data_IF_230095147644
#
_entry.id   IF_230095147644
#
_cell.length_a   1.000
_cell.length_b   1.000
_cell.length_c   1.000
_cell.angle_alpha   90.00
_cell.angle_beta   90.00
_cell.angle_gamma   90.00
#
_symmetry.space_group_name_H-M   'P 1'
#
loop_
_entity.id
_entity.type
_entity.pdbx_description
1 polymer ?
#
# COMPACT_ATOMS: atom_id res chain seq x y z
N UNK A 1 -10.12 15.03 -6.09
CA UNK A 1 -11.28 14.68 -5.11
C UNK A 1 -12.07 15.09 -6.76
N UNK A 2 -12.82 14.21 -7.51
CA UNK A 2 -14.35 14.24 -8.20
C UNK A 2 -15.67 14.41 -7.32
N UNK A 3 -16.40 15.41 -6.56
CA UNK A 3 -17.29 15.49 -5.67
C UNK A 3 -18.57 14.32 -5.61
N UNK A 4 -18.43 14.42 -7.43
CA UNK A 4 -20.11 14.00 -8.04
C UNK A 4 -19.99 13.00 -8.59
N UNK A 5 -19.16 11.79 -8.67
CA UNK A 5 -19.47 10.34 -8.98
C UNK A 5 -19.88 9.63 -8.50
N UNK A 6 -21.06 9.35 -9.30
CA UNK A 6 -22.32 8.42 -8.53
C UNK A 6 -21.55 7.01 -8.01
N UNK A 7 -20.65 6.21 -8.74
CA UNK A 7 -20.05 5.23 -8.27
C UNK A 7 -18.94 5.27 -7.21
N UNK A 8 -18.52 6.78 -6.43
CA UNK A 8 -18.18 6.55 -5.38
C UNK A 8 -18.82 7.23 -4.11
N UNK A 9 -18.40 5.65 -3.17
CA UNK A 9 -19.01 5.92 -1.89
C UNK A 9 -17.86 6.43 -0.72
N UNK A 10 -18.40 7.23 0.13
CA UNK A 10 -17.21 7.33 0.97
C UNK A 10 -17.24 6.60 2.36
N UNK A 11 -16.30 5.87 2.80
CA UNK A 11 -16.67 5.27 4.21
C UNK A 11 -16.26 6.38 5.18
N UNK A 12 -17.15 6.60 6.09
CA UNK A 12 -16.98 7.18 7.50
C UNK A 12 -16.38 8.76 6.57
N UNK A 13 -15.87 9.17 8.37
CA UNK A 13 -15.53 10.38 8.28
C UNK A 13 -14.22 11.10 8.42
N UNK A 14 -13.48 12.04 8.35
CA UNK A 14 -12.20 12.35 9.22
C UNK A 14 -12.14 12.29 10.28
N UNK A 15 -13.24 12.74 11.50
CA UNK A 15 -13.09 12.63 12.57
C UNK A 15 -13.29 10.53 13.26
N UNK A 16 -13.96 10.03 12.17
CA UNK A 16 -14.06 8.70 12.26
C UNK A 16 -12.65 7.53 12.26
N UNK A 17 -12.01 8.45 11.21
CA UNK A 17 -10.72 7.84 10.98
C UNK A 17 -9.71 8.35 11.63
N UNK A 18 -9.84 9.28 12.53
CA UNK A 18 -8.30 9.61 13.59
C UNK A 18 -9.38 9.19 14.96
N UNK A 19 -10.52 8.84 15.17
CA UNK A 19 -10.33 8.29 16.61
C UNK A 19 -10.53 6.59 16.45
N UNK A 20 -10.25 6.04 15.23
CA UNK A 20 -10.06 4.95 14.90
C UNK A 20 -8.79 4.86 15.12
N UNK A 21 -7.69 5.29 14.40
CA UNK A 21 -6.31 5.66 14.56
C UNK A 21 -6.02 5.62 16.20
N UNK A 22 -6.52 6.29 16.66
CA UNK A 22 -6.39 6.60 18.64
C UNK A 22 -6.62 5.18 19.05
N UNK A 23 -7.66 4.88 18.64
CA UNK A 23 -8.24 3.47 19.54
C UNK A 23 -7.26 2.18 19.17
N UNK A 24 -6.65 2.19 17.82
CA UNK A 24 -5.96 1.14 17.28
C UNK A 24 -4.29 1.23 17.86
N UNK A 25 -4.10 2.53 18.00
CA UNK A 25 -3.00 2.71 18.99
C UNK A 25 -2.66 2.50 20.40
N UNK A 26 -3.82 2.80 21.00
CA UNK A 26 -4.33 2.40 22.36
C UNK A 26 -4.07 0.94 22.41
N UNK A 27 -5.37 0.22 21.78
CA UNK A 27 -5.60 -1.33 22.03
C UNK A 27 -4.68 -1.99 21.20
N UNK A 28 -3.72 -1.93 19.88
CA UNK A 28 -3.22 -2.82 19.43
C UNK A 28 -4.00 -3.41 18.34
N UNK A 29 -5.41 -2.86 18.02
CA UNK A 29 -5.67 -3.55 17.48
C UNK A 29 -6.53 -2.83 16.07
N UNK A 30 -5.65 -2.83 14.83
CA UNK A 30 -6.19 -2.07 13.88
C UNK A 30 -7.09 -2.70 13.02
N UNK A 31 -8.08 -1.65 12.37
CA UNK A 31 -8.79 -2.65 11.58
C UNK A 31 -10.48 -3.36 12.41
N UNK A 32 -9.74 -2.92 13.56
CA UNK A 32 -11.24 -3.46 14.34
C UNK A 32 -12.47 -2.23 15.09
N UNK A 33 -12.40 -1.13 14.77
CA UNK A 33 -12.82 0.19 15.29
C UNK A 33 -13.82 0.54 13.57
N UNK A 34 -14.41 1.88 14.24
CA UNK A 34 -15.39 2.11 12.49
C UNK A 34 -16.44 1.23 12.81
N UNK A 35 -16.97 1.15 13.80
CA UNK A 35 -18.43 0.48 13.56
C UNK A 35 -19.31 0.86 12.85
N UNK A 36 -19.44 2.34 12.75
CA UNK A 36 -20.95 2.53 12.61
C UNK A 36 -20.61 3.18 10.74
N UNK A 37 -19.55 3.57 10.59
CA UNK A 37 -18.93 3.64 8.98
C UNK A 37 -19.23 2.16 8.05
N UNK A 38 -18.43 1.55 9.17
CA UNK A 38 -18.77 0.22 8.29
C UNK A 38 -20.48 -0.52 8.34
N UNK A 39 -20.95 -0.55 9.05
CA UNK A 39 -22.33 -0.72 9.15
C UNK A 39 -22.85 0.13 8.21
N UNK A 40 -22.75 1.48 7.77
CA UNK A 40 -23.19 2.05 6.52
C UNK A 40 -22.49 1.20 5.42
N UNK A 41 -21.56 1.19 5.07
CA UNK A 41 -21.27 0.28 3.93
C UNK A 41 -21.63 -0.77 3.61
N UNK A 42 -21.92 -1.55 4.72
CA UNK A 42 -22.20 -2.60 4.45
C UNK A 42 -24.29 -2.44 3.96
N UNK A 43 -24.75 -1.56 4.16
CA UNK A 43 -26.22 -1.36 3.71
C UNK A 43 -26.11 -0.76 2.59
N UNK A 44 -24.99 -0.15 2.21
CA UNK A 44 -24.66 0.11 0.57
C UNK A 44 -24.26 -0.65 -0.04
N UNK A 45 -23.63 -2.11 0.44
CA UNK A 45 -23.54 -2.88 -0.45
C UNK A 45 -24.44 -4.07 -0.81
N UNK A 46 -25.60 -4.29 0.12
CA UNK A 46 -26.98 -4.96 0.40
C UNK A 46 -27.93 -3.84 -0.86
N UNK A 47 -27.69 -3.18 -0.85
CA UNK A 47 -28.37 -1.91 -1.49
C UNK A 47 -28.05 -1.97 -3.28
N UNK A 48 -26.58 -2.23 -3.02
CA UNK A 48 -25.80 -2.27 -4.72
C UNK A 48 -25.98 -3.82 -5.41
N UNK A 49 -25.81 -4.55 -4.16
CA UNK A 49 -25.52 -6.09 -4.54
C UNK A 49 -24.45 -6.22 -5.38
N UNK A 50 -23.65 -6.20 -4.95
CA UNK A 50 -22.42 -6.47 -5.76
C UNK A 50 -21.97 -8.27 -6.57
N UNK A 51 -22.13 -8.61 -7.59
CA UNK A 51 -21.78 -10.39 -7.98
C UNK A 51 -20.24 -10.20 -7.30
N UNK A 52 -19.12 -9.54 -7.02
CA UNK A 52 -17.47 -9.44 -6.46
C UNK A 52 -17.63 -8.43 -5.05
N UNK A 53 -16.81 -8.71 -4.31
CA UNK A 53 -15.97 -7.40 -3.77
C UNK A 53 -14.47 -7.78 -3.75
N UNK A 54 -14.10 -6.40 -4.19
CA UNK A 54 -12.82 -6.23 -4.51
C UNK A 54 -12.05 -5.23 -3.78
N UNK A 55 -10.99 -6.34 -2.74
CA UNK A 55 -10.23 -5.39 -1.59
C UNK A 55 -9.43 -5.19 -1.74
N UNK A 56 -8.74 -3.57 -1.65
CA UNK A 56 -7.70 -3.08 -1.19
C UNK A 56 -7.10 -2.25 0.07
N UNK A 57 -5.86 -2.19 0.13
CA UNK A 57 -5.14 -1.28 1.13
C UNK A 57 -6.64 -1.36 2.43
N UNK A 58 -7.34 -1.79 3.41
CA UNK A 58 -7.99 -1.81 4.23
C UNK A 58 -7.68 -1.21 5.41
N UNK A 59 -5.72 -0.86 5.69
CA UNK A 59 -5.38 -0.04 6.75
C UNK A 59 -5.26 0.78 6.87
N UNK A 60 -6.28 1.80 6.42
CA UNK A 60 -6.44 3.04 6.46
C UNK A 60 -7.04 3.34 7.86
N UNK A 61 -7.67 2.85 8.60
CA UNK A 61 -8.55 2.85 10.41
C UNK A 61 -9.84 3.77 9.66
N UNK A 62 -10.40 3.17 8.46
CA UNK A 62 -11.74 3.96 8.20
C UNK A 62 -12.78 2.30 7.98
N UNK A 63 -12.11 1.05 8.42
CA UNK A 63 -13.08 -0.03 8.49
C UNK A 63 -13.26 -0.66 9.45
N UNK A 64 -13.99 -1.63 9.88
CA UNK A 64 -14.12 -2.88 10.88
C UNK A 64 -13.93 -3.76 10.35
N UNK A 65 -13.26 -4.99 9.66
CA UNK A 65 -12.78 -5.74 9.11
C UNK A 65 -13.20 -7.03 9.60
N UNK A 66 -13.52 -7.18 10.77
CA UNK A 66 -14.25 -8.45 10.98
C UNK A 66 -15.90 -8.06 10.90
N UNK A 67 -16.05 -7.18 10.67
CA UNK A 67 -17.69 -6.90 10.57
C UNK A 67 -18.18 -6.80 8.71
N UNK A 68 -17.38 -6.58 7.90
CA UNK A 68 -17.23 -6.25 6.57
C UNK A 68 -17.09 -7.72 6.55
N UNK A 69 -15.90 -8.50 7.24
CA UNK A 69 -16.02 -10.18 6.80
C UNK A 69 -17.25 -11.24 7.03
N UNK A 70 -17.51 -11.17 8.11
CA UNK A 70 -18.80 -11.33 8.51
C UNK A 70 -19.89 -11.50 7.54
N UNK A 71 -20.47 -10.30 7.06
CA UNK A 71 -21.17 -9.70 6.43
C UNK A 71 -20.92 -10.39 4.92
N UNK A 72 -19.80 -10.27 4.03
CA UNK A 72 -19.30 -10.89 3.29
C UNK A 72 -19.69 -12.80 3.16
N UNK A 73 -19.28 -13.36 4.07
CA UNK A 73 -19.65 -14.82 4.58
C UNK A 73 -20.86 -14.79 4.90
N UNK A 74 -21.76 -14.76 5.23
CA UNK A 74 -23.45 -14.52 5.48
C UNK A 74 -23.95 -14.63 4.22
N UNK A 75 -23.19 -13.94 3.40
CA UNK A 75 -24.16 -13.71 1.91
C UNK A 75 -23.63 -14.00 0.99
N UNK A 76 -22.65 -15.03 0.82
CA UNK A 76 -21.63 -15.64 0.07
C UNK A 76 -21.48 -14.97 -0.83
N UNK A 77 -20.49 -13.87 -0.81
CA UNK A 77 -20.19 -12.87 -1.41
C UNK A 77 -18.82 -13.14 -1.76
N UNK A 78 -18.25 -13.08 -3.26
CA UNK A 78 -17.23 -13.80 -3.54
C UNK A 78 -15.89 -12.14 -3.23
N UNK A 79 -14.95 -12.57 -2.97
CA UNK A 79 -13.84 -11.80 -2.57
C UNK A 79 -12.93 -11.93 -2.95
N UNK A 80 -12.28 -10.86 -3.89
CA UNK A 80 -11.14 -10.64 -4.21
C UNK A 80 -10.29 -9.83 -3.50
N UNK A 81 -9.04 -10.20 -3.32
CA UNK A 81 -7.65 -8.88 -2.35
C UNK A 81 -6.81 -9.01 -3.54
N UNK A 82 -6.20 -7.77 -3.57
CA UNK A 82 -4.68 -7.23 -4.06
C UNK A 82 -3.99 -6.71 -3.44
N UNK A 83 -2.89 -7.10 -3.13
CA UNK A 83 -2.36 -7.24 -2.18
C UNK A 83 -0.73 -5.93 -2.94
N UNK A 84 -0.74 -4.48 -2.43
CA UNK A 84 0.05 -3.32 -2.78
C UNK A 84 0.81 -3.18 -1.18
N UNK A 85 0.36 -4.28 -0.59
CA UNK A 85 1.51 -4.50 0.75
C UNK A 85 0.71 -5.60 1.68
N UNK A 86 1.68 -5.93 2.52
CA UNK A 86 1.30 -7.68 3.28
C UNK A 86 0.36 -7.28 4.27
N UNK A 87 -0.12 -6.06 4.64
CA UNK A 87 -1.32 -5.89 5.89
C UNK A 87 -2.31 -6.73 6.03
N UNK A 88 -2.78 -7.56 4.84
CA UNK A 88 -3.85 -8.39 5.16
C UNK A 88 -3.35 -9.76 5.64
N UNK A 89 -2.12 -10.18 5.51
CA UNK A 89 -1.61 -11.48 5.69
C UNK A 89 -0.31 -11.37 6.70
N UNK A 90 0.04 -10.29 7.45
CA UNK A 90 0.43 -10.10 8.48
C UNK A 90 -0.19 -9.66 9.63
N UNK A 91 0.24 -9.73 10.94
CA UNK A 91 -0.49 -8.93 12.09
C UNK A 91 -1.20 -7.59 12.09
N UNK A 92 0.00 -7.14 11.65
CA UNK A 92 -0.17 -5.22 10.95
C UNK A 92 0.51 -4.45 9.92
N UNK A 93 1.85 -5.13 10.07
CA UNK A 93 2.82 -5.19 8.93
C UNK A 93 2.29 -4.58 7.75
N UNK A 94 2.71 -3.24 6.93
CA UNK A 94 2.60 -3.73 5.25
C UNK A 94 3.87 -3.83 4.81
N UNK A 95 4.81 -3.39 5.45
CA UNK A 95 6.19 -4.03 4.57
C UNK A 95 7.11 -4.79 6.22
N UNK A 96 6.83 -6.30 6.07
CA UNK A 96 7.95 -7.00 6.80
C UNK A 96 9.30 -6.77 5.89
N UNK A 97 9.51 -6.31 5.09
CA UNK A 97 11.10 -6.16 4.80
C UNK A 97 11.91 -5.14 5.22
N UNK A 98 11.26 -4.46 6.18
CA UNK A 98 11.78 -3.11 6.82
C UNK A 98 12.93 -4.35 7.97
N UNK A 99 12.38 -5.53 8.37
CA UNK A 99 13.05 -6.14 9.39
C UNK A 99 13.60 -6.96 9.13
N UNK A 100 13.30 -7.96 7.98
CA UNK A 100 13.36 -8.93 7.37
C UNK A 100 12.71 -10.10 8.53
N UNK A 101 11.36 -9.87 8.78
CA UNK A 101 10.62 -10.15 9.84
C UNK A 101 10.14 -11.50 8.55
N UNK A 102 9.97 -12.95 8.92
CA UNK A 102 9.19 -13.90 8.65
C UNK A 102 8.43 -14.96 9.19
N UNK A 103 8.09 -13.75 10.55
CA UNK A 103 7.05 -14.92 11.60
C UNK A 103 5.88 -14.58 11.00
N UNK A 104 5.44 -14.21 10.44
CA UNK A 104 3.56 -13.75 9.66
C UNK A 104 3.77 -15.17 8.56
N UNK A 105 4.99 -15.75 8.61
CA UNK A 105 4.63 -17.18 7.55
C UNK A 105 3.49 -18.18 8.71
N UNK A 106 3.63 -18.10 9.97
CA UNK A 106 3.41 -18.90 10.90
C UNK A 106 2.65 -18.21 11.93
N UNK A 107 3.24 -17.53 12.44
CA UNK A 107 2.58 -16.79 13.90
C UNK A 107 3.47 -15.79 14.24
N UNK A 108 2.67 -14.60 14.17
CA UNK A 108 2.97 -13.18 14.30
C UNK A 108 3.10 -13.27 16.02
N UNK A 109 3.58 -12.02 16.78
CA UNK A 109 4.13 -11.54 18.02
C UNK A 109 5.51 -11.46 18.61
N UNK A 110 5.73 -10.24 19.19
CA UNK A 110 6.95 -10.02 19.61
C UNK A 110 7.20 -9.29 18.48
N UNK A 111 6.71 -8.16 17.85
CA UNK A 111 6.73 -7.62 16.74
C UNK A 111 7.71 -6.62 16.58
N UNK A 112 8.83 -7.14 15.51
CA UNK A 112 9.89 -6.23 15.76
C UNK A 112 9.60 -4.67 14.72
N UNK A 113 8.49 -4.51 14.34
CA UNK A 113 8.18 -3.20 13.63
C UNK A 113 6.63 -2.82 13.67
N UNK A 114 6.41 -2.66 15.90
CA UNK A 114 5.62 -2.61 16.46
C UNK A 114 5.62 -1.19 16.70
N UNK A 115 6.57 -0.34 16.14
CA UNK A 115 6.27 1.59 16.45
C UNK A 115 6.36 1.90 14.63
N UNK A 116 6.66 1.08 13.81
CA UNK A 116 6.36 1.38 12.34
C UNK A 116 4.78 1.23 11.97
N UNK A 117 5.06 2.24 11.26
CA UNK A 117 3.31 2.63 10.37
C UNK A 117 2.43 2.73 11.02
N UNK A 118 1.27 1.96 11.22
CA UNK A 118 0.10 1.63 12.21
C UNK A 118 1.12 1.39 14.02
N UNK A 119 2.00 2.24 14.09
CA UNK A 119 2.27 2.19 15.71
C UNK A 119 1.17 1.75 16.91
N UNK A 120 2.15 0.98 17.34
CA UNK A 120 1.11 0.71 19.30
C UNK A 120 1.68 1.26 19.84
N UNK A 121 1.03 1.90 21.00
CA UNK A 121 1.69 2.58 21.87
C UNK A 121 1.99 1.25 23.32
N UNK A 122 1.01 0.66 23.50
CA UNK A 122 0.63 -0.34 24.74
C UNK A 122 0.76 -1.75 24.59
N UNK A 123 0.12 -2.25 23.58
CA UNK A 123 0.07 -3.50 23.69
C UNK A 123 0.25 -4.13 21.86
N UNK A 124 1.47 -5.33 22.17
CA UNK A 124 1.48 -6.35 20.64
C UNK A 124 0.24 -6.97 20.92
N UNK A 125 -0.42 -6.81 19.76
CA UNK A 125 -2.04 -7.91 19.28
C UNK A 125 -1.71 -8.66 17.88
N UNK A 126 -0.61 -8.42 17.21
CA UNK A 126 -0.30 -8.84 16.26
C UNK A 126 -0.31 -10.72 16.20
N UNK A 127 0.10 -11.42 16.91
CA UNK A 127 -0.60 -12.55 16.88
C UNK A 127 -1.97 -12.65 16.76
N UNK A 128 -2.67 -12.13 18.06
CA UNK A 128 -4.53 -12.30 17.31
C UNK A 128 -4.86 -11.96 16.90
N UNK A 129 -4.02 -11.03 15.97
CA UNK A 129 -4.98 -10.21 14.48
C UNK A 129 -4.52 -11.31 13.62
N UNK A 130 -3.50 -11.85 13.35
CA UNK A 130 -3.30 -12.56 12.16
C UNK A 130 -4.12 -13.46 12.44
N UNK A 131 -4.51 -14.16 13.44
CA UNK A 131 -4.94 -15.26 14.00
C UNK A 131 -6.67 -15.06 13.64
N UNK A 132 -6.56 -14.00 13.46
CA UNK A 132 -8.21 -13.61 13.43
C UNK A 132 -8.14 -13.32 11.82
N UNK A 133 -7.62 -12.80 11.30
CA UNK A 133 -7.18 -12.97 9.66
C UNK A 133 -7.74 -13.85 9.10
N UNK A 134 -6.58 -14.91 9.78
CA UNK A 134 -6.77 -16.47 9.41
C UNK A 134 -8.22 -17.01 8.84
N UNK A 135 -8.49 -16.27 10.14
CA UNK A 135 -10.00 -17.72 10.65
C UNK A 135 -10.77 -16.67 10.00
N UNK A 136 -11.12 -15.51 9.79
CA UNK A 136 -11.97 -14.22 8.75
C UNK A 136 -11.86 -15.37 7.36
N UNK A 137 -10.55 -15.09 6.67
CA UNK A 137 -10.20 -15.50 5.29
C UNK A 137 -11.13 -17.50 5.27
N UNK A 138 -10.64 -18.09 6.38
CA UNK A 138 -10.81 -19.46 5.94
C UNK A 138 -12.54 -19.82 6.08
N UNK A 139 -13.45 -18.69 6.04
CA UNK A 139 -14.95 -18.87 6.02
C UNK A 139 -15.14 -17.87 4.53
N UNK A 140 -14.14 -17.27 4.42
CA UNK A 140 -14.80 -16.76 2.66
C UNK A 140 -15.23 -18.23 1.72
N UNK A 141 -16.52 -17.98 1.18
CA UNK A 141 -17.08 -18.83 0.10
C UNK A 141 -16.59 -18.87 -1.16
N UNK A 142 -15.77 -17.79 -1.72
CA UNK A 142 -15.21 -18.03 -2.66
C UNK A 142 -14.00 -16.71 -2.65
N UNK A 143 -12.43 -17.48 -2.51
CA UNK A 143 -11.82 -16.25 -1.87
C UNK A 143 -10.45 -16.16 -3.49
N UNK A 144 -10.42 -15.15 -3.51
CA UNK A 144 -9.19 -15.01 -4.68
C UNK A 144 -7.95 -13.81 -4.39
N UNK A 145 -6.75 -14.28 -4.32
CA UNK A 145 -5.73 -13.17 -3.82
C UNK A 145 -4.33 -13.15 -5.10
N UNK A 146 -4.84 -11.69 -5.10
CA UNK A 146 -3.83 -11.57 -6.13
C UNK A 146 -2.69 -10.21 -6.03
N UNK A 147 -1.34 -10.52 -5.80
CA UNK A 147 -0.31 -10.02 -6.11
C UNK A 147 -0.08 -8.99 -7.28
N UNK A 148 0.49 -8.17 -6.77
CA UNK A 148 0.65 -7.12 -7.77
C UNK A 148 1.99 -7.15 -8.37
N UNK A 149 2.74 -8.10 -8.34
CA UNK A 149 4.01 -9.07 -9.04
C UNK A 149 4.33 -10.16 -8.87
N UNK A 150 5.10 -10.98 -9.41
CA UNK A 150 5.25 -12.41 -8.89
C UNK A 150 5.70 -12.58 -7.82
N UNK A 151 6.84 -11.54 -7.23
CA UNK A 151 7.17 -12.14 -5.90
C UNK A 151 6.37 -11.31 -4.30
N UNK A 152 5.10 -10.81 -4.97
CA UNK A 152 4.09 -10.24 -4.29
C UNK A 152 3.58 -11.50 -4.10
N UNK A 153 3.56 -12.21 -5.14
CA UNK A 153 2.21 -13.43 -5.10
C UNK A 153 2.98 -14.45 -4.23
N UNK A 154 4.54 -15.11 -4.70
CA UNK A 154 4.79 -15.94 -4.09
C UNK A 154 5.30 -16.00 -2.23
N UNK A 155 4.95 -14.54 -2.20
CA UNK A 155 4.96 -13.84 -0.87
C UNK A 155 3.64 -14.21 -0.07
N UNK A 156 2.83 -13.91 -1.01
CA UNK A 156 1.01 -14.39 -0.57
C UNK A 156 0.82 -15.57 -0.31
N UNK A 157 1.37 -16.87 -1.20
CA UNK A 157 1.27 -17.82 -1.16
C UNK A 157 2.61 -18.72 0.25
N UNK A 158 3.18 -18.30 0.95
CA UNK A 158 3.57 -18.53 2.35
C UNK A 158 2.90 -18.15 3.46
N UNK A 159 1.84 -17.28 3.55
CA UNK A 159 0.87 -17.06 4.68
C UNK A 159 0.07 -17.90 4.69
N UNK A 160 -0.43 -18.11 6.13
CA UNK A 160 -1.62 -19.00 6.60
C UNK A 160 -3.21 -18.84 5.53
N UNK A 161 -3.11 -17.60 5.45
CA UNK A 161 -4.52 -17.16 4.63
C UNK A 161 -4.32 -17.77 2.98
N UNK A 162 -3.50 -17.83 2.36
CA UNK A 162 -3.42 -18.78 1.17
C UNK A 162 -3.88 -19.99 0.88
N UNK A 163 -3.54 -20.41 1.64
CA UNK A 163 -4.57 -22.37 1.87
C UNK A 163 -6.16 -22.02 2.04
N UNK A 164 -7.00 -21.46 1.76
CA UNK A 164 -8.21 -20.94 2.00
C UNK A 164 -8.58 -20.62 0.00
N UNK A 165 -7.29 -20.04 -0.11
CA UNK A 165 -7.97 -19.05 -1.31
C UNK A 165 -7.88 -20.45 -2.55
N UNK A 166 -9.14 -19.81 -3.68
CA UNK A 166 -9.52 -20.39 -4.99
C UNK A 166 -8.96 -20.45 -5.80
N UNK A 167 -7.93 -19.21 -5.73
CA UNK A 167 -7.33 -18.81 -6.91
C UNK A 167 -6.03 -17.82 -6.34
N UNK A 168 -4.72 -18.04 -6.51
CA UNK A 168 -3.93 -17.78 -5.94
C UNK A 168 -3.41 -16.67 -7.46
N UNK A 169 -2.78 -15.83 -8.09
CA UNK A 169 -2.61 -15.45 -9.23
C UNK A 169 -1.68 -13.85 -8.99
N UNK A 170 -0.51 -13.66 -9.81
CA UNK A 170 0.07 -12.32 -10.35
C UNK A 170 -0.80 -11.83 -11.18
N UNK A 171 -1.11 -10.38 -10.75
CA UNK A 171 -1.53 -9.76 -11.82
C UNK A 171 -0.93 -8.21 -11.61
N UNK A 172 -0.12 -7.61 -12.58
CA UNK A 172 1.05 -7.04 -12.39
C UNK A 172 -0.22 -5.23 -12.71
N UNK A 173 0.49 -4.66 -12.02
CA UNK A 173 0.44 -2.90 -11.97
C UNK A 173 0.39 -2.53 -13.58
N UNK A 174 -0.84 -2.09 -13.94
CA UNK A 174 -0.78 -0.92 -15.04
C UNK A 174 -0.10 -0.38 -15.59
N UNK A 175 0.20 0.58 -16.39
CA UNK A 175 0.61 1.89 -16.91
C UNK A 175 0.05 2.32 -18.17
N UNK A 176 -0.58 3.36 -18.54
CA UNK A 176 -0.92 3.64 -19.49
C UNK A 176 -0.06 4.25 -20.70
N UNK A 177 0.01 3.46 -21.49
CA UNK A 177 0.99 3.05 -22.54
C UNK A 177 0.75 3.72 -23.82
N UNK A 178 -0.41 4.85 -23.57
CA UNK A 178 -0.78 6.18 -24.63
C UNK A 178 0.05 7.44 -23.54
N UNK A 179 0.24 7.29 -22.93
CA UNK A 179 1.14 8.63 -21.86
C UNK A 179 2.58 7.94 -21.67
N UNK A 180 2.76 6.96 -21.41
CA UNK A 180 4.12 6.19 -21.24
C UNK A 180 4.28 5.65 -22.17
N UNK A 181 5.52 6.23 -23.23
CA UNK A 181 5.66 5.51 -24.44
C UNK A 181 7.37 6.92 -24.89
N UNK A 182 8.02 5.52 -25.31
CA UNK A 182 9.53 6.22 -25.69
C UNK A 182 8.73 7.88 -26.53
N UNK A 183 9.60 9.28 -26.23
CA UNK A 183 9.34 9.94 -27.06
C UNK A 183 10.78 10.98 -26.71
N UNK A 184 10.77 12.50 -27.27
CA UNK A 184 11.51 13.32 -27.77
C UNK A 184 11.68 13.87 -26.16
N UNK A 185 12.82 13.76 -25.51
CA UNK A 185 12.87 14.19 -23.92
C UNK A 185 13.56 15.37 -24.05
N UNK A 186 14.18 15.89 -24.97
CA UNK A 186 14.92 17.18 -24.65
C UNK A 186 14.44 18.15 -24.45
N UNK A 187 12.63 18.50 -24.19
CA UNK A 187 12.05 19.88 -24.01
C UNK A 187 12.39 19.63 -22.15
N UNK A 188 12.46 18.52 -21.74
CA UNK A 188 12.56 18.06 -20.05
C UNK A 188 13.89 18.21 -19.64
N UNK A 189 14.78 17.66 -20.93
CA UNK A 189 16.39 18.06 -20.21
C UNK A 189 16.73 19.26 -20.30
N UNK A 190 16.20 20.04 -21.42
CA UNK A 190 16.56 21.54 -21.14
C UNK A 190 16.36 21.88 -20.08
N UNK A 191 15.05 21.94 -19.62
CA UNK A 191 14.22 22.53 -18.45
C UNK A 191 14.75 22.47 -16.95
N UNK A 192 15.53 21.08 -17.26
CA UNK A 192 16.19 20.63 -15.66
C UNK A 192 17.73 20.66 -15.51
N UNK A 193 18.30 20.80 -17.09
CA UNK A 193 19.61 20.94 -17.21
C UNK A 193 20.33 19.74 -17.11
N UNK A 194 19.74 19.02 -17.78
CA UNK A 194 20.22 17.20 -17.95
C UNK A 194 20.67 16.94 -18.96
N UNK A 195 22.07 16.67 -18.75
CA UNK A 195 23.19 16.66 -19.84
C UNK A 195 23.74 14.78 -19.78
N UNK A 196 24.30 14.34 -20.71
CA UNK A 196 24.43 12.95 -20.37
C UNK A 196 23.47 11.77 -19.94
N UNK A 197 24.16 11.19 -19.50
CA UNK A 197 23.27 9.98 -18.77
C UNK A 197 22.73 10.23 -17.55
N UNK A 198 21.29 9.70 -17.31
CA UNK A 198 20.71 9.83 -16.28
C UNK A 198 19.92 8.93 -15.70
N UNK A 199 20.49 8.83 -14.61
CA UNK A 199 19.77 7.59 -13.25
C UNK A 199 18.31 8.50 -12.76
N UNK A 200 17.06 7.90 -12.89
CA UNK A 200 16.26 8.51 -12.46
C UNK A 200 15.29 7.89 -11.06
N UNK A 201 14.44 8.52 -10.35
CA UNK A 201 14.39 7.54 -8.98
C UNK A 201 12.46 8.77 -8.87
N UNK A 202 11.68 8.48 -9.00
CA UNK A 202 10.35 8.98 -8.69
C UNK A 202 9.72 8.31 -7.40
N UNK A 203 9.40 9.17 -6.52
CA UNK A 203 8.79 9.04 -5.19
C UNK A 203 7.87 9.98 -4.79
N UNK A 204 6.78 10.13 -4.27
CA UNK A 204 6.03 11.24 -3.44
C UNK A 204 7.10 11.91 -2.42
N UNK A 205 7.46 11.10 -1.43
CA UNK A 205 7.86 11.35 -0.08
C UNK A 205 9.42 10.39 -0.14
N UNK A 206 10.44 11.10 -0.36
CA UNK A 206 11.63 10.24 -0.16
C UNK A 206 11.64 9.71 0.96
N UNK A 207 12.22 8.27 0.94
CA UNK A 207 13.05 8.19 2.49
C UNK A 207 14.19 6.75 2.42
N UNK A 208 14.16 6.57 3.27
CA UNK A 208 15.32 5.56 3.26
C UNK A 208 14.71 4.08 2.58
N UNK A 209 13.54 3.69 2.86
CA UNK A 209 12.93 2.77 2.53
C UNK A 209 12.43 3.25 0.77
N UNK A 210 12.46 4.06 0.53
CA UNK A 210 12.62 4.84 -0.95
C UNK A 210 13.94 4.68 -1.88
N UNK A 211 14.78 4.05 -1.13
CA UNK A 211 16.04 3.97 -1.54
C UNK A 211 17.09 5.50 -2.01
N UNK A 212 16.54 6.29 -0.79
CA UNK A 212 17.13 7.80 -0.87
C UNK A 212 18.18 7.86 -0.85
N UNK A 213 19.02 6.66 0.16
CA UNK A 213 20.30 6.86 0.41
C UNK A 213 21.64 5.72 -0.77
N UNK A 214 20.55 5.02 -1.23
CA UNK A 214 21.20 4.27 -2.40
C UNK A 214 21.46 5.15 -3.45
N UNK A 215 20.80 6.26 -3.79
CA UNK A 215 20.58 7.18 -4.93
C UNK A 215 21.56 8.05 -4.22
N UNK A 216 21.69 8.10 -3.28
CA UNK A 216 23.36 9.27 -3.21
C UNK A 216 24.33 8.87 -2.88
N UNK A 217 24.69 7.39 -3.06
CA UNK A 217 25.62 6.79 -2.95
C UNK A 217 25.97 6.49 -4.15
N UNK A 218 24.80 6.40 -5.29
CA UNK A 218 24.72 6.24 -6.42
C UNK A 218 25.77 7.60 -7.22
N UNK A 219 25.20 8.89 -6.66
CA UNK A 219 25.64 9.77 -7.27
C UNK A 219 27.14 10.19 -6.89
N UNK A 220 27.62 9.84 -5.39
CA UNK A 220 28.87 10.02 -4.42
C UNK A 220 29.41 9.15 -5.70
N UNK A 221 29.33 8.05 -6.19
CA UNK A 221 30.36 6.76 -6.60
C UNK A 221 30.42 7.38 -8.27
N UNK A 222 29.57 7.88 -8.73
CA UNK A 222 28.95 8.25 -10.11
C UNK A 222 29.31 9.57 -10.32
N UNK A 223 30.23 10.89 -10.34
CA UNK A 223 29.68 12.26 -10.38
C UNK A 223 29.57 12.43 -11.82
N UNK A 224 29.94 11.58 -12.97
CA UNK A 224 29.76 11.95 -14.20
C UNK A 224 28.19 11.51 -14.97
N UNK A 225 27.52 11.10 -13.98
CA UNK A 225 26.03 10.94 -14.37
C UNK A 225 25.42 12.06 -13.65
N UNK A 226 24.20 12.06 -14.28
CA UNK A 226 22.92 12.85 -13.60
C UNK A 226 22.02 12.30 -12.61
N UNK A 227 21.48 12.27 -11.45
CA UNK A 227 20.54 11.66 -10.85
C UNK A 227 19.78 12.69 -10.73
N UNK A 228 18.23 12.81 -11.23
CA UNK A 228 17.15 13.16 -10.87
C UNK A 228 15.75 12.41 -10.13
N UNK A 229 15.91 13.06 -9.06
CA UNK A 229 15.41 12.51 -7.95
C UNK A 229 13.54 13.61 -8.23
N UNK A 230 12.73 13.02 -8.47
CA UNK A 230 11.03 12.88 -8.75
C UNK A 230 10.70 13.54 -7.12
N UNK A 231 10.06 14.33 -6.59
CA UNK A 231 9.65 14.43 -5.72
C UNK A 231 9.80 15.22 -3.86
N UNK A 232 9.38 14.86 -2.76
CA UNK A 232 9.58 15.86 -1.98
C UNK A 232 10.90 14.62 -1.14
N UNK A 233 11.92 15.60 -1.01
CA UNK A 233 13.28 15.24 -0.27
C UNK A 233 13.31 16.24 1.25
N UNK A 234 13.21 15.71 2.49
CA UNK A 234 13.05 16.15 3.34
C UNK A 234 14.29 17.44 4.00
N UNK A 235 13.85 18.37 4.52
CA UNK A 235 14.91 19.51 4.69
C UNK A 235 15.95 18.34 5.80
N UNK A 236 17.15 19.66 5.38
CA UNK A 236 18.20 19.16 5.69
C UNK A 236 19.36 17.67 5.62
N UNK A 237 18.90 17.25 4.43
CA UNK A 237 19.50 16.37 3.72
C UNK A 237 20.56 16.84 2.62
N UNK A 238 21.79 17.21 3.28
CA UNK A 238 22.61 17.26 2.24
C UNK A 238 23.11 15.97 0.75
N UNK A 239 22.92 16.85 -0.38
CA UNK A 239 22.63 16.00 -1.63
C UNK A 239 23.87 16.63 -2.58
N UNK A 240 24.54 15.58 -3.27
CA UNK A 240 25.79 15.80 -4.34
C UNK A 240 25.56 16.05 -5.18
N UNK A 241 26.19 17.25 -5.55
CA UNK A 241 26.01 18.47 -7.08
C UNK A 241 25.19 17.74 -7.74
N UNK A 242 25.82 16.39 -8.57
CA UNK A 242 25.30 15.94 -9.73
C UNK A 242 23.69 15.40 -9.29
N UNK A 243 23.17 15.18 -8.34
CA UNK A 243 21.53 15.23 -7.94
C UNK A 243 20.80 16.75 -8.89
N UNK A 244 20.07 16.04 -9.30
CA UNK A 244 18.49 17.31 -9.78
C UNK A 244 17.62 16.88 -8.91
N UNK A 245 17.03 17.85 -8.43
CA UNK A 245 15.34 17.16 -7.27
C UNK A 245 14.63 18.18 -8.32
N UNK A 246 13.48 17.43 -8.51
CA UNK A 246 12.62 17.75 -9.39
C UNK A 246 11.08 17.56 -8.56
N UNK A 247 10.38 19.19 -7.67
CA UNK A 247 9.07 18.65 -6.98
C UNK A 247 8.07 17.51 -7.43
N UNK A 248 7.37 17.29 -6.74
CA UNK A 248 5.96 16.64 -6.97
C UNK A 248 5.12 17.16 -8.23
N UNK A 249 5.13 16.36 -9.71
CA UNK A 249 4.24 16.80 -10.31
C UNK A 249 2.66 16.52 -10.15
N UNK A 250 1.60 16.83 -10.79
CA UNK A 250 0.97 16.43 -11.08
C UNK A 250 0.53 16.28 -12.73
N UNK A 251 1.40 16.64 -13.67
CA UNK A 251 1.42 16.93 -15.04
C UNK A 251 1.89 15.04 -15.09
N UNK A 252 0.89 14.48 -15.95
CA UNK A 252 1.88 13.32 -16.51
C UNK A 252 2.46 13.20 -17.29
N UNK A 253 2.14 14.08 -18.65
CA UNK A 253 3.40 14.37 -19.74
C UNK A 253 4.51 14.66 -19.20
N UNK A 254 4.47 15.62 -18.16
CA UNK A 254 5.91 16.14 -17.56
C UNK A 254 6.47 14.89 -16.89
N UNK A 255 5.91 14.01 -16.00
CA UNK A 255 6.44 12.56 -15.66
C UNK A 255 6.47 12.03 -16.86
N UNK A 256 6.11 11.46 -17.54
CA UNK A 256 6.22 10.79 -19.07
C UNK A 256 7.53 11.37 -20.13
N UNK A 257 7.93 12.58 -19.74
CA UNK A 257 8.91 13.09 -20.48
C UNK A 257 10.44 12.83 -19.39
N UNK A 258 9.87 12.40 -18.49
CA UNK A 258 11.34 12.08 -17.48
C UNK A 258 11.49 11.30 -17.46
N UNK A 259 10.63 10.07 -17.68
CA UNK A 259 10.83 8.64 -18.18
C UNK A 259 11.65 8.74 -19.46
#
# INVERSE_FOLDING_TARGET
NKPDDPNLYHIGSALDVKLHGLLSRISGKQGYFSHLATRNLVKYIEKIKPDVVHLHNLHGNYINLPMLMKYLDDKKVPVVITFHDFWFITGKCMYFTTSNCEKWQEQCGNCPNLQDGNRTWFFDKTEELLKDKTQMFSKTDKLALVGVSKWATDEVCKSPIARYADIVKPIYNWVDISKFYPRDIKKARDKYGINGFMAIGVSSIWSERKGLKSFIELAEKMPEITVVLVGTINEGIELPKNIITVPSTSSIDELAELY
#
